data_IF_900527771198
#
_entry.id   IF_900527771198
#
_cell.length_a   1.000
_cell.length_b   1.000
_cell.length_c   1.000
_cell.angle_alpha   90.00
_cell.angle_beta   90.00
_cell.angle_gamma   90.00
#
_symmetry.space_group_name_H-M   'P 1'
#
loop_
_entity.id
_entity.type
_entity.pdbx_description
1 polymer ?
#
# COMPACT_ATOMS: atom_id res chain seq x y z
N UNK A 1 -23.46 -62.05 -3.99
CA UNK A 1 -24.19 -62.17 -3.77
C UNK A 1 -24.69 -61.06 -3.18
N UNK A 2 -24.92 -59.61 -3.56
CA UNK A 2 -25.80 -58.30 -3.13
C UNK A 2 -26.22 -58.32 -1.86
N UNK A 3 -25.77 -57.22 -1.05
CA UNK A 3 -26.72 -55.89 -0.53
C UNK A 3 -26.69 -55.47 0.87
N UNK A 4 -26.65 -54.57 1.22
CA UNK A 4 -27.27 -53.81 2.65
C UNK A 4 -26.41 -53.33 3.15
N UNK A 5 -26.06 -51.64 3.06
CA UNK A 5 -27.36 -50.46 2.90
C UNK A 5 -26.41 -48.90 3.63
N UNK A 6 -26.90 -48.35 3.10
CA UNK A 6 -26.63 -46.79 3.41
C UNK A 6 -27.17 -46.46 4.92
N UNK A 7 -26.76 -45.46 5.25
CA UNK A 7 -27.26 -44.09 5.98
C UNK A 7 -26.32 -43.57 6.03
N UNK A 8 -25.69 -42.02 5.08
CA UNK A 8 -26.40 -40.97 5.88
C UNK A 8 -25.69 -40.49 7.48
N UNK A 9 -24.60 -39.46 7.33
CA UNK A 9 -23.66 -38.79 8.29
C UNK A 9 -25.01 -37.31 7.82
N UNK A 10 -25.40 -37.05 9.27
CA UNK A 10 -26.45 -36.28 9.57
C UNK A 10 -25.66 -34.73 9.39
N UNK A 11 -26.24 -33.65 8.94
CA UNK A 11 -25.73 -32.36 9.00
C UNK A 11 -26.77 -32.12 9.91
N UNK A 12 -25.82 -31.24 10.98
CA UNK A 12 -27.01 -30.31 12.14
C UNK A 12 -26.49 -29.00 11.65
N UNK A 13 -27.70 -28.54 11.01
CA UNK A 13 -28.19 -27.40 10.88
C UNK A 13 -28.87 -26.62 12.51
N UNK A 14 -28.06 -25.86 12.81
CA UNK A 14 -28.68 -25.00 14.03
C UNK A 14 -29.49 -23.90 13.55
N UNK A 15 -30.68 -23.89 13.22
CA UNK A 15 -31.58 -23.28 13.41
C UNK A 15 -31.88 -22.44 14.49
N UNK A 16 -31.97 -21.08 14.31
CA UNK A 16 -32.37 -20.38 14.99
C UNK A 16 -33.22 -19.08 14.70
N UNK A 17 -34.51 -19.58 14.94
CA UNK A 17 -35.47 -18.49 15.18
C UNK A 17 -35.77 -17.70 15.66
N UNK A 18 -35.59 -16.23 15.17
CA UNK A 18 -35.46 -15.54 15.97
C UNK A 18 -36.55 -14.57 15.43
N UNK A 19 -38.04 -14.51 15.74
CA UNK A 19 -39.19 -13.87 15.67
C UNK A 19 -39.55 -12.73 15.81
N UNK A 20 -38.18 -11.70 14.41
CA UNK A 20 -38.48 -10.20 14.53
C UNK A 20 -39.76 -9.67 13.92
N UNK A 21 -40.31 -9.19 14.61
CA UNK A 21 -41.26 -7.94 14.55
C UNK A 21 -40.91 -7.15 13.50
N UNK A 22 -40.94 -6.58 11.94
CA UNK A 22 -40.81 -6.32 10.87
C UNK A 22 -40.78 -4.92 11.46
N UNK A 23 -39.51 -4.22 11.70
CA UNK A 23 -39.48 -2.74 11.65
C UNK A 23 -38.78 -2.26 10.75
N UNK A 24 -38.75 -1.96 9.49
CA UNK A 24 -37.61 -1.57 8.53
C UNK A 24 -36.51 -0.87 9.16
N UNK A 25 -35.60 -1.63 9.69
CA UNK A 25 -34.58 -1.03 10.11
C UNK A 25 -33.52 -0.94 9.01
N UNK A 26 -33.00 -0.01 8.09
CA UNK A 26 -32.13 0.40 7.23
C UNK A 26 -30.49 -0.87 8.04
N UNK A 27 -30.56 -1.69 7.56
CA UNK A 27 -29.57 -2.75 7.72
C UNK A 27 -28.68 -2.06 6.64
N UNK A 28 -27.72 -1.10 6.75
CA UNK A 28 -26.37 -0.68 6.19
C UNK A 28 -25.87 -2.01 6.40
N UNK A 29 -25.97 -3.19 5.61
CA UNK A 29 -24.51 -3.93 5.36
C UNK A 29 -24.01 -3.19 4.44
N UNK A 30 -22.77 -2.44 5.72
CA UNK A 30 -21.20 -2.09 4.86
C UNK A 30 -21.10 -3.31 5.13
N UNK A 31 -20.58 -4.23 3.95
CA UNK A 31 -19.69 -4.93 3.71
C UNK A 31 -18.27 -4.52 3.39
N UNK A 32 -17.59 -4.14 4.70
CA UNK A 32 -16.20 -4.24 4.77
C UNK A 32 -16.07 -5.31 4.54
N UNK A 33 -15.22 -6.03 3.00
CA UNK A 33 -14.72 -7.42 2.73
C UNK A 33 -13.47 -6.89 3.91
N UNK A 34 -12.84 -7.80 4.91
CA UNK A 34 -11.66 -7.99 5.43
C UNK A 34 -10.31 -8.33 4.57
N UNK A 35 -10.88 -8.65 3.26
CA UNK A 35 -9.84 -8.64 2.27
C UNK A 35 -10.03 -7.17 0.90
N UNK A 36 -8.73 -6.83 0.85
CA UNK A 36 -8.62 -5.95 -0.40
C UNK A 36 -7.57 -7.14 -1.40
N UNK A 37 -8.38 -6.43 -2.48
CA UNK A 37 -7.67 -7.10 -3.95
C UNK A 37 -6.63 -5.97 -4.59
N UNK A 38 -5.42 -6.13 -3.82
CA UNK A 38 -4.41 -4.95 -4.34
C UNK A 38 -4.31 -4.34 -6.09
N UNK A 39 -3.64 -6.02 -6.42
CA UNK A 39 -3.57 -6.39 -8.10
C UNK A 39 -3.69 -7.34 -8.89
N UNK A 40 -3.66 -6.78 -9.69
CA UNK A 40 -4.49 -8.17 -10.72
C UNK A 40 -3.24 -8.14 -12.16
N UNK A 41 -2.30 -8.79 -11.62
CA UNK A 41 -1.22 -8.81 -12.68
C UNK A 41 -1.66 -10.00 -13.81
N UNK A 42 -1.56 -9.42 -15.16
CA UNK A 42 -2.24 -10.50 -16.32
C UNK A 42 -1.06 -10.16 -17.52
N UNK A 43 0.18 -9.40 -17.14
CA UNK A 43 1.22 -9.47 -18.16
C UNK A 43 2.00 -11.12 -18.44
N UNK A 44 2.06 -11.93 -17.71
CA UNK A 44 2.20 -13.58 -17.96
C UNK A 44 0.96 -14.13 -18.14
N UNK A 45 0.13 -13.84 -18.89
CA UNK A 45 -0.97 -14.52 -19.27
C UNK A 45 -0.62 -15.87 -19.75
N UNK A 46 -1.36 -17.29 -19.62
CA UNK A 46 -2.09 -17.08 -19.01
C UNK A 46 -2.04 -17.47 -17.14
N UNK A 47 -0.87 -17.15 -16.77
CA UNK A 47 -0.23 -16.82 -15.77
C UNK A 47 -0.89 -15.55 -15.08
N UNK A 48 -2.31 -15.52 -14.29
CA UNK A 48 -2.47 -14.18 -13.42
C UNK A 48 -1.78 -14.17 -11.75
N UNK A 49 -1.34 -13.28 -11.29
CA UNK A 49 -0.79 -13.18 -9.97
C UNK A 49 -2.11 -12.35 -9.68
N UNK A 50 -2.58 -12.86 -8.57
CA UNK A 50 -3.52 -11.52 -7.37
C UNK A 50 -2.81 -10.96 -6.19
N UNK A 51 -2.69 -9.99 -6.25
CA UNK A 51 -1.83 -9.58 -4.36
C UNK A 51 -2.95 -8.96 -4.28
N UNK A 52 -3.28 -9.74 -2.60
CA UNK A 52 -4.09 -9.19 -1.82
C UNK A 52 -3.70 -8.61 -0.33
N UNK A 53 -4.50 -8.01 0.55
CA UNK A 53 -4.09 -7.73 1.85
C UNK A 53 -5.52 -8.17 2.83
N UNK A 54 -5.59 -8.23 3.92
CA UNK A 54 -6.59 -8.52 4.85
C UNK A 54 -6.23 -7.13 5.60
N UNK A 55 -7.50 -6.43 5.93
CA UNK A 55 -7.28 -5.58 7.18
C UNK A 55 -6.72 -6.27 8.59
N UNK A 56 -5.82 -5.10 8.71
CA UNK A 56 -4.96 -5.59 9.89
C UNK A 56 -5.74 -5.99 11.12
N UNK A 57 -6.47 -5.08 11.55
CA UNK A 57 -7.40 -5.34 12.72
C UNK A 57 -8.15 -6.69 12.55
N UNK A 58 -8.43 -7.09 11.43
CA UNK A 58 -9.73 -8.26 11.05
C UNK A 58 -9.08 -10.10 11.74
N UNK A 59 -10.18 -10.17 11.93
CA UNK A 59 -9.45 -12.02 12.07
C UNK A 59 -8.94 -12.64 11.76
N UNK A 60 -9.11 -12.65 9.97
CA UNK A 60 -8.40 -12.34 8.84
C UNK A 60 -7.21 -12.16 8.85
N UNK A 61 -6.76 -11.54 9.05
CA UNK A 61 -5.30 -10.88 9.36
C UNK A 61 -4.69 -10.95 10.23
N UNK A 62 -4.84 -11.65 11.43
CA UNK A 62 -4.45 -12.51 11.93
C UNK A 62 -3.94 -13.94 12.17
N UNK A 63 -4.58 -14.86 10.78
CA UNK A 63 -4.25 -15.85 10.29
C UNK A 63 -2.95 -16.64 9.84
N UNK A 64 -2.67 -17.24 10.04
CA UNK A 64 -1.17 -18.08 9.59
C UNK A 64 -2.18 -18.66 7.89
N UNK A 65 -2.38 -18.38 7.40
CA UNK A 65 -3.00 -18.79 6.12
C UNK A 65 -2.28 -19.34 4.98
N UNK A 66 -2.78 -20.32 4.90
CA UNK A 66 -2.05 -21.46 3.88
C UNK A 66 -3.05 -21.43 2.41
N UNK A 67 -2.30 -22.13 1.38
CA UNK A 67 -3.02 -22.21 -0.62
C UNK A 67 -4.26 -23.14 0.17
N UNK A 68 -4.67 -23.58 1.03
CA UNK A 68 -5.90 -24.47 1.65
C UNK A 68 -6.90 -23.47 1.59
N UNK A 69 -6.56 -22.57 2.17
CA UNK A 69 -7.65 -21.33 2.76
C UNK A 69 -8.19 -20.91 1.47
N UNK A 70 -7.27 -21.01 0.63
CA UNK A 70 -8.15 -19.72 -0.96
C UNK A 70 -8.88 -21.02 -2.17
N UNK A 71 -9.58 -20.23 -2.27
CA UNK A 71 -10.55 -21.25 -3.69
C UNK A 71 -10.52 -19.57 -4.57
N UNK A 72 -10.46 -20.25 -5.62
CA UNK A 72 -10.28 -18.95 -6.89
C UNK A 72 -11.32 -19.29 -7.82
N UNK A 73 -12.51 -18.64 -8.35
CA UNK A 73 -13.48 -19.10 -9.16
C UNK A 73 -13.50 -18.09 -10.39
N UNK A 74 -13.81 -18.79 -11.42
CA UNK A 74 -14.26 -18.32 -12.72
C UNK A 74 -15.23 -18.74 -13.29
N UNK A 75 -15.88 -17.75 -13.40
CA UNK A 75 -17.56 -17.78 -14.08
C UNK A 75 -18.22 -19.04 -13.13
N UNK A 76 -17.97 -18.83 -11.90
CA UNK A 76 -18.44 -19.75 -10.81
C UNK A 76 -17.97 -21.28 -11.05
N UNK A 77 -16.78 -21.30 -11.76
CA UNK A 77 -15.69 -22.72 -11.98
C UNK A 77 -14.85 -22.34 -11.08
N UNK A 78 -14.16 -23.92 -10.22
CA UNK A 78 -13.44 -23.47 -9.23
C UNK A 78 -12.09 -23.49 -10.66
N UNK A 79 -11.42 -23.08 -10.40
CA UNK A 79 -10.01 -22.84 -10.82
C UNK A 79 -8.39 -23.62 -9.96
N UNK A 80 -7.48 -24.08 -11.01
CA UNK A 80 -6.64 -24.69 -10.35
C UNK A 80 -5.66 -23.61 -9.49
N UNK A 81 -5.36 -23.32 -8.27
CA UNK A 81 -4.94 -22.60 -7.79
C UNK A 81 -3.33 -22.86 -7.73
N UNK A 82 -2.03 -22.14 -8.04
CA UNK A 82 -0.83 -22.89 -8.72
C UNK A 82 -0.42 -22.18 -7.43
N UNK A 83 -0.38 -21.42 -6.35
CA UNK A 83 0.45 -21.15 -5.05
C UNK A 83 -0.61 -19.76 -4.91
N UNK A 84 0.35 -20.32 -3.18
CA UNK A 84 -0.03 -18.89 -2.42
C UNK A 84 1.09 -18.60 -1.54
N UNK A 85 1.52 -17.48 -1.56
CA UNK A 85 2.88 -16.90 -0.81
C UNK A 85 2.79 -15.72 -0.18
N UNK A 86 3.44 -15.68 1.33
CA UNK A 86 3.56 -13.77 1.53
C UNK A 86 4.14 -13.82 1.08
N UNK A 87 3.89 -12.10 0.63
CA UNK A 87 4.88 -10.93 -0.09
C UNK A 87 6.45 -11.20 0.42
N UNK A 88 6.56 -10.95 2.28
CA UNK A 88 7.37 -10.99 2.69
C UNK A 88 8.66 -12.41 2.49
N UNK A 89 7.91 -13.20 1.69
CA UNK A 89 8.78 -14.75 1.69
C UNK A 89 8.70 -14.97 0.05
N UNK A 90 8.66 -14.43 -1.12
CA UNK A 90 8.83 -14.18 -2.14
C UNK A 90 10.00 -14.06 -2.39
N UNK A 91 10.80 -14.52 -3.38
CA UNK A 91 12.28 -15.08 -3.84
C UNK A 91 12.85 -13.62 -4.38
N UNK A 92 11.69 -12.73 -4.83
CA UNK A 92 11.86 -11.53 -5.56
C UNK A 92 12.22 -10.43 -4.52
N UNK A 93 13.29 -8.96 -5.23
CA UNK A 93 13.20 -7.73 -4.23
C UNK A 93 12.03 -6.58 -4.37
N UNK A 94 11.98 -6.54 -3.48
CA UNK A 94 10.62 -5.12 -3.86
C UNK A 94 11.69 -3.79 -3.95
N UNK A 95 11.01 -2.91 -4.71
CA UNK A 95 11.71 -1.37 -4.63
C UNK A 95 10.54 -0.62 -4.08
N UNK A 96 10.84 -0.10 -2.93
CA UNK A 96 10.09 1.28 -2.67
C UNK A 96 11.36 2.40 -2.81
N UNK A 97 10.49 3.42 -3.03
CA UNK A 97 10.66 4.90 -3.41
C UNK A 97 10.03 5.86 -1.94
N UNK A 98 10.59 6.22 -0.78
CA UNK A 98 10.21 6.89 0.18
C UNK A 98 10.34 8.55 -0.83
N UNK A 99 9.11 9.08 -0.27
CA UNK A 99 8.93 10.77 -0.81
C UNK A 99 8.55 11.22 0.54
N UNK A 100 8.94 12.48 0.73
CA UNK A 100 8.97 12.87 2.13
C UNK A 100 8.92 14.11 1.34
N UNK A 101 7.71 14.77 1.82
CA UNK A 101 7.42 16.81 2.17
C UNK A 101 8.87 17.74 2.85
N UNK A 102 9.74 17.91 2.42
CA UNK A 102 10.59 19.18 3.30
C UNK A 102 10.00 20.42 3.17
N UNK A 103 8.92 20.78 2.66
CA UNK A 103 8.69 22.07 2.32
C UNK A 103 8.47 22.85 4.15
N UNK A 104 8.51 24.14 3.99
CA UNK A 104 8.09 25.19 5.11
C UNK A 104 7.55 24.34 6.22
N UNK A 105 5.91 23.60 5.66
CA UNK A 105 4.73 23.28 7.03
C UNK A 105 6.09 22.07 8.04
N UNK A 106 6.81 21.64 7.21
CA UNK A 106 7.64 20.64 8.60
C UNK A 106 8.21 21.04 9.28
N UNK A 107 8.38 21.59 9.00
CA UNK A 107 10.05 22.33 10.11
C UNK A 107 9.76 22.05 11.12
N UNK A 108 10.78 21.55 12.00
CA UNK A 108 10.76 21.12 13.32
C UNK A 108 10.17 20.03 13.41
N UNK A 109 9.67 19.50 14.45
CA UNK A 109 9.16 17.98 15.46
C UNK A 109 8.69 17.19 13.91
N UNK A 110 7.88 18.17 12.75
CA UNK A 110 7.55 16.99 12.04
C UNK A 110 8.37 16.49 11.05
N UNK A 111 9.92 16.77 10.50
CA UNK A 111 10.18 16.58 9.65
C UNK A 111 11.21 15.36 10.41
N UNK A 112 11.33 16.04 11.97
CA UNK A 112 12.26 14.68 12.56
C UNK A 112 11.40 13.45 13.09
N UNK A 113 10.08 13.52 13.30
CA UNK A 113 9.73 12.16 13.10
C UNK A 113 8.83 11.65 11.60
N UNK A 114 8.86 11.92 11.05
CA UNK A 114 9.25 11.80 10.04
C UNK A 114 10.14 10.87 8.53
N UNK A 115 11.52 11.73 9.58
CA UNK A 115 12.91 10.76 9.39
C UNK A 115 12.83 9.50 10.27
N UNK A 116 12.38 9.68 11.03
CA UNK A 116 12.60 8.75 12.23
C UNK A 116 11.44 7.72 12.19
N UNK A 117 10.30 7.54 11.75
CA UNK A 117 9.52 6.75 10.89
C UNK A 117 9.75 6.14 9.62
N UNK A 118 10.40 6.72 8.97
CA UNK A 118 11.34 6.35 7.76
C UNK A 118 12.42 5.49 8.27
N UNK A 119 13.23 5.67 8.86
CA UNK A 119 14.51 5.18 9.35
C UNK A 119 14.01 3.92 10.12
N UNK A 120 12.84 3.89 10.77
CA UNK A 120 11.84 2.38 11.41
C UNK A 120 11.58 1.63 10.37
N UNK A 121 11.13 2.43 9.05
CA UNK A 121 10.26 1.26 8.30
C UNK A 121 11.44 1.02 7.03
N UNK A 122 12.50 1.29 7.42
CA UNK A 122 13.80 0.75 6.78
C UNK A 122 14.44 -0.82 7.54
N UNK A 123 13.71 -1.20 9.09
CA UNK A 123 13.58 -2.13 9.78
C UNK A 123 13.38 -3.42 9.07
N UNK A 124 12.29 -3.29 8.83
CA UNK A 124 11.26 -4.43 7.64
C UNK A 124 12.00 -4.22 6.56
N UNK A 125 12.88 -3.48 5.58
CA UNK A 125 13.04 -4.02 4.49
C UNK A 125 14.03 -5.41 5.03
N UNK A 126 14.03 -6.09 3.45
CA UNK A 126 14.87 -7.59 4.00
C UNK A 126 16.23 -7.04 3.23
N UNK A 127 17.40 -7.70 3.14
CA UNK A 127 18.56 -7.89 2.44
C UNK A 127 18.83 -8.01 1.00
N UNK A 128 17.46 -8.09 0.22
CA UNK A 128 17.50 -8.10 -1.11
C UNK A 128 16.42 -6.86 -1.57
N UNK A 129 16.05 -6.47 -0.76
CA UNK A 129 15.49 -4.85 -0.98
C UNK A 129 16.18 -3.98 -1.28
N UNK A 130 15.51 -3.13 -2.03
CA UNK A 130 16.52 -1.78 -2.16
C UNK A 130 15.46 -0.28 -2.25
N UNK A 131 15.74 0.37 -1.38
CA UNK A 131 14.83 1.47 -0.92
C UNK A 131 15.49 2.73 -1.67
N UNK A 132 14.93 3.98 -2.00
CA UNK A 132 15.27 4.85 -2.73
C UNK A 132 15.14 6.35 -1.20
N UNK A 133 15.53 7.38 -1.66
CA UNK A 133 14.82 8.32 -0.50
C UNK A 133 14.70 9.56 -1.47
N UNK A 134 13.57 10.47 -1.52
CA UNK A 134 13.53 11.89 -2.41
C UNK A 134 13.12 12.69 -1.07
N UNK A 135 13.42 13.54 -1.50
CA UNK A 135 12.73 14.76 -1.19
C UNK A 135 11.80 15.44 -1.55
N UNK A 136 10.74 16.84 -1.45
CA UNK A 136 10.63 17.61 -2.55
C UNK A 136 9.87 18.75 -1.33
N UNK A 137 10.13 20.03 -1.66
CA UNK A 137 9.50 21.32 -1.81
C UNK A 137 9.21 22.22 -3.07
N UNK A 138 10.07 23.22 -2.57
CA UNK A 138 9.94 24.41 -4.19
C UNK A 138 11.52 23.35 -4.76
N UNK A 139 11.82 22.64 -4.60
CA UNK A 139 13.08 21.57 -5.45
C UNK A 139 13.01 20.74 -5.11
N UNK A 140 13.57 19.50 -5.86
CA UNK A 140 13.33 18.11 -5.26
C UNK A 140 14.75 17.62 -5.41
N UNK A 141 15.01 17.01 -4.20
CA UNK A 141 16.03 16.13 -3.93
C UNK A 141 16.30 14.75 -3.94
N UNK A 142 17.11 13.68 -4.25
CA UNK A 142 17.38 12.70 -4.40
C UNK A 142 18.69 12.36 -3.27
N UNK A 143 18.01 12.45 -1.99
CA UNK A 143 18.76 12.35 -1.53
C UNK A 143 19.50 10.37 -1.03
N UNK A 144 18.81 9.48 -1.53
CA UNK A 144 19.44 8.54 -1.93
C UNK A 144 19.25 8.07 -3.16
N UNK A 145 19.86 7.24 -3.83
CA UNK A 145 19.25 6.30 -4.87
C UNK A 145 19.15 4.64 -4.66
N UNK A 146 18.46 4.39 -5.44
CA UNK A 146 18.12 2.86 -4.86
C UNK A 146 19.20 2.43 -4.14
N UNK A 147 19.26 1.57 -3.39
CA UNK A 147 20.06 0.71 -2.38
C UNK A 147 19.70 -0.50 -1.60
N UNK A 148 20.41 -1.33 -1.32
CA UNK A 148 20.28 -2.27 0.39
C UNK A 148 20.75 -1.50 1.53
N UNK A 149 21.63 -0.80 1.52
CA UNK A 149 22.57 -0.18 2.51
C UNK A 149 21.53 0.66 3.14
N UNK A 150 21.33 0.24 4.40
CA UNK A 150 20.42 0.64 5.46
C UNK A 150 20.60 1.67 6.28
N UNK A 151 22.51 1.68 6.45
CA UNK A 151 23.11 2.68 6.60
C UNK A 151 23.21 4.08 6.04
N UNK A 152 22.95 3.72 4.74
CA UNK A 152 23.50 4.85 3.89
C UNK A 152 22.22 5.74 3.75
N UNK A 153 20.90 4.82 3.61
CA UNK A 153 19.07 5.42 3.41
C UNK A 153 19.20 5.96 5.00
N UNK A 154 19.51 5.95 6.55
CA UNK A 154 19.61 6.70 7.59
C UNK A 154 20.53 7.96 7.66
N UNK A 155 21.42 7.83 6.54
CA UNK A 155 22.47 9.04 6.52
C UNK A 155 21.98 10.15 6.05
N UNK A 156 21.88 9.71 4.75
CA UNK A 156 20.34 10.05 3.79
C UNK A 156 19.35 11.15 4.33
N UNK A 157 18.65 10.20 5.03
CA UNK A 157 17.78 11.00 5.27
C UNK A 157 17.81 11.99 6.62
N UNK A 158 19.08 11.72 7.30
CA UNK A 158 19.32 12.83 8.48
C UNK A 158 19.79 14.16 7.76
N UNK A 159 20.12 13.94 6.18
CA UNK A 159 20.70 15.22 6.00
C UNK A 159 19.02 15.98 5.39
N UNK A 160 18.22 15.62 5.42
CA UNK A 160 17.18 16.68 4.81
C UNK A 160 16.34 17.56 5.87
N UNK A 161 16.14 18.70 5.26
CA UNK A 161 15.86 19.79 6.55
C UNK A 161 14.97 20.44 5.00
N UNK A 162 13.50 21.03 6.06
CA UNK A 162 12.55 21.52 5.82
C UNK A 162 12.41 22.76 5.79
N UNK A 163 12.51 23.47 4.31
CA UNK A 163 12.07 24.69 3.72
C UNK A 163 11.32 25.13 2.31
N UNK A 164 11.00 25.57 1.80
CA UNK A 164 10.28 26.36 0.79
C UNK A 164 9.20 25.94 0.73
N UNK A 165 8.73 25.63 -0.51
CA UNK A 165 7.21 25.65 -0.86
C UNK A 165 7.17 24.14 -1.16
N UNK A 166 5.49 23.85 -1.94
CA UNK A 166 5.19 22.35 -1.70
C UNK A 166 5.17 21.80 -3.62
N UNK A 167 5.86 21.71 -4.22
CA UNK A 167 5.41 21.21 -5.28
C UNK A 167 5.64 19.18 -5.08
N UNK A 168 4.18 18.84 -4.83
CA UNK A 168 3.64 17.78 -4.48
C UNK A 168 3.79 17.10 -5.47
N UNK A 169 3.44 16.96 -6.63
CA UNK A 169 3.25 16.18 -7.71
C UNK A 169 4.68 16.22 -8.45
N UNK A 170 4.86 16.99 -8.91
CA UNK A 170 6.80 17.40 -9.73
C UNK A 170 7.78 16.38 -8.57
N UNK A 171 7.45 16.43 -7.40
CA UNK A 171 8.08 15.38 -6.72
C UNK A 171 8.19 13.85 -6.68
N UNK A 172 6.46 13.46 -6.78
CA UNK A 172 6.15 12.20 -7.16
C UNK A 172 6.62 11.92 -8.02
N UNK A 173 6.40 12.54 -9.52
CA UNK A 173 6.80 12.49 -10.78
C UNK A 173 8.34 11.83 -10.81
N UNK A 174 9.31 12.94 -10.43
CA UNK A 174 11.01 12.39 -10.38
C UNK A 174 11.53 11.09 -8.97
N UNK A 175 10.32 10.54 -8.31
CA UNK A 175 10.32 9.86 -7.35
C UNK A 175 10.25 8.60 -7.97
N UNK A 176 8.77 8.16 -9.18
CA UNK A 176 8.99 7.45 -10.27
C UNK A 176 10.16 6.88 -10.93
N UNK A 177 10.54 8.43 -11.68
CA UNK A 177 11.86 7.84 -12.48
C UNK A 177 12.96 7.39 -11.78
N UNK A 178 13.09 6.97 -10.48
CA UNK A 178 13.87 6.18 -10.14
C UNK A 178 13.97 4.54 -10.50
N UNK A 179 12.61 4.26 -10.47
CA UNK A 179 12.32 3.06 -11.06
C UNK A 179 12.94 2.76 -12.69
N UNK A 180 12.85 3.80 -13.36
CA UNK A 180 13.32 3.47 -14.75
C UNK A 180 14.53 2.42 -15.18
N UNK A 181 15.61 2.82 -14.06
CA UNK A 181 16.86 1.97 -14.01
C UNK A 181 16.54 0.73 -13.67
N UNK A 182 15.72 0.35 -12.89
CA UNK A 182 15.38 -1.11 -12.02
C UNK A 182 14.48 -2.08 -12.57
N UNK A 183 14.81 -2.14 -13.88
CA UNK A 183 13.94 -3.27 -14.62
C UNK A 183 13.98 -4.97 -14.13
N UNK A 184 15.16 -5.30 -13.21
CA UNK A 184 15.24 -6.58 -11.90
C UNK A 184 13.90 -6.44 -10.78
N UNK A 185 13.56 -4.85 -10.38
CA UNK A 185 12.82 -4.74 -9.14
C UNK A 185 11.04 -5.19 -10.21
N UNK A 186 10.73 -5.66 -9.66
CA UNK A 186 9.00 -6.42 -10.00
C UNK A 186 8.10 -5.78 -9.36
N UNK A 187 8.66 -5.54 -7.86
CA UNK A 187 7.33 -4.79 -7.12
C UNK A 187 7.69 -3.58 -6.49
N UNK A 188 7.31 -2.95 -6.79
CA UNK A 188 7.19 -1.50 -7.09
C UNK A 188 6.41 -0.51 -6.53
N UNK A 189 6.66 0.01 -4.96
CA UNK A 189 5.96 0.84 -4.36
C UNK A 189 6.80 1.84 -4.11
N UNK A 190 5.80 3.83 -3.90
CA UNK A 190 6.23 4.62 -3.62
C UNK A 190 5.28 4.87 -2.64
N UNK A 191 5.86 5.71 -1.50
CA UNK A 191 4.97 5.83 -0.34
C UNK A 191 5.23 7.71 -0.43
N UNK A 192 4.42 8.43 0.15
CA UNK A 192 4.70 9.40 -0.43
C UNK A 192 4.29 10.58 1.38
N UNK A 193 4.57 11.22 2.45
CA UNK A 193 4.64 11.35 3.63
C UNK A 193 4.09 13.08 3.03
N UNK A 194 3.20 13.89 2.72
CA UNK A 194 3.09 14.83 3.13
C UNK A 194 1.89 15.60 3.82
N UNK A 195 1.67 17.27 4.42
CA UNK A 195 0.50 17.32 4.63
C UNK A 195 -0.87 17.89 3.36
N UNK A 196 -0.28 17.33 1.92
CA UNK A 196 -1.40 17.20 0.95
C UNK A 196 -1.63 17.78 -0.09
N UNK A 197 -1.46 19.37 0.76
CA UNK A 197 -1.75 20.30 -0.26
C UNK A 197 -0.59 21.15 -1.45
N UNK A 198 -0.75 20.79 -2.75
CA UNK A 198 0.64 20.94 -3.52
C UNK A 198 -0.10 22.81 -3.23
N UNK A 199 1.27 23.60 -3.87
CA UNK A 199 1.19 24.56 -4.07
C UNK A 199 1.62 25.49 -5.42
N UNK A 200 2.71 24.68 -5.81
CA UNK A 200 3.61 25.03 -7.18
C UNK A 200 4.08 24.50 -7.93
N UNK A 201 3.17 22.94 -7.78
CA UNK A 201 3.67 22.27 -8.96
C UNK A 201 3.37 22.13 -10.45
N UNK A 202 4.30 22.06 -11.43
CA UNK A 202 3.41 22.24 -12.91
C UNK A 202 2.50 21.02 -13.39
N UNK A 203 2.61 20.00 -12.55
CA UNK A 203 2.01 18.63 -12.80
C UNK A 203 0.67 18.05 -12.30
N UNK A 204 0.01 17.70 -12.80
CA UNK A 204 -1.03 17.43 -12.26
C UNK A 204 -1.22 15.79 -11.29
N UNK A 205 -2.14 15.95 -10.55
CA UNK A 205 -2.46 14.91 -9.86
C UNK A 205 -2.49 13.49 -11.16
N UNK A 206 -3.01 14.04 -11.94
CA UNK A 206 -3.73 12.71 -13.28
C UNK A 206 -2.30 12.29 -13.80
N UNK A 207 -1.32 13.01 -14.12
CA UNK A 207 0.01 12.79 -14.43
C UNK A 207 0.92 12.31 -13.85
N UNK A 208 0.73 12.56 -12.47
CA UNK A 208 1.57 11.07 -11.41
C UNK A 208 0.49 9.76 -11.59
N UNK A 209 -0.96 9.83 -11.67
CA UNK A 209 -1.58 8.78 -11.90
C UNK A 209 -1.44 8.02 -13.23
N UNK A 210 -1.04 8.22 -14.32
CA UNK A 210 -0.96 8.17 -15.57
C UNK A 210 0.60 7.34 -15.43
N UNK A 211 1.50 8.12 -15.24
CA UNK A 211 2.74 7.30 -14.83
C UNK A 211 3.03 6.52 -14.02
N UNK A 212 2.73 6.34 -12.62
CA UNK A 212 2.24 5.48 -12.11
C UNK A 212 1.59 4.00 -11.99
N UNK A 213 0.34 4.15 -13.25
CA UNK A 213 0.00 3.11 -13.66
C UNK A 213 1.42 2.70 -14.64
N UNK A 214 1.57 3.01 -15.65
CA UNK A 214 2.43 3.41 -17.23
C UNK A 214 3.66 2.63 -16.34
N UNK A 215 3.81 2.82 -15.44
CA UNK A 215 5.46 2.00 -14.48
C UNK A 215 5.19 1.22 -14.30
N UNK A 216 3.52 0.69 -13.68
CA UNK A 216 3.55 -0.63 -12.77
C UNK A 216 3.98 -0.18 -11.26
N UNK A 217 4.02 1.08 -10.31
CA UNK A 217 4.04 1.27 -9.06
C UNK A 217 2.94 1.84 -8.40
N UNK A 218 3.03 0.97 -7.02
CA UNK A 218 1.85 1.19 -6.54
C UNK A 218 1.77 2.26 -5.17
N UNK A 219 1.06 3.06 -5.52
CA UNK A 219 1.06 4.34 -4.38
C UNK A 219 0.41 4.67 -3.45
N UNK A 220 0.69 4.36 -1.96
CA UNK A 220 0.49 4.82 -0.67
C UNK A 220 0.98 6.46 -0.30
N UNK A 221 -0.01 6.65 0.68
CA UNK A 221 -0.17 8.06 1.24
C UNK A 221 -0.07 8.13 2.64
N UNK A 222 0.92 8.60 2.97
CA UNK A 222 0.33 9.42 4.62
C UNK A 222 0.22 10.34 4.55
N UNK A 223 -0.63 10.86 4.89
CA UNK A 223 -1.29 12.20 5.30
C UNK A 223 -1.46 12.68 6.45
N UNK A 224 -0.27 13.93 6.78
CA UNK A 224 0.04 14.37 8.21
C UNK A 224 -0.75 15.98 8.08
N UNK A 225 -1.71 15.68 9.31
CA UNK A 225 -3.03 16.46 9.34
C UNK A 225 -1.93 18.37 9.71
N UNK A 226 -2.11 19.30 8.64
CA UNK A 226 -1.70 20.29 9.56
C UNK A 226 -2.51 21.58 9.08
N UNK A 227 -1.99 23.00 9.15
CA UNK A 227 -3.24 23.91 8.81
C UNK A 227 -3.69 23.68 7.28
N UNK A 228 -3.27 23.75 6.45
CA UNK A 228 -3.62 23.69 5.28
C UNK A 228 -3.33 22.07 4.69
N UNK A 229 -4.44 20.91 5.55
CA UNK A 229 -4.20 19.85 5.14
C UNK A 229 -5.59 19.43 4.07
N UNK A 230 -5.19 19.16 2.80
CA UNK A 230 -6.08 18.43 2.06
C UNK A 230 -5.34 16.93 1.12
N UNK A 231 -5.89 15.87 1.98
CA UNK A 231 -5.21 14.93 1.34
C UNK A 231 -6.41 14.28 0.14
N UNK A 232 -7.00 15.42 -0.68
CA UNK A 232 -8.06 15.01 -1.87
C UNK A 232 -7.22 14.48 -3.22
N UNK A 233 -6.12 14.58 -3.29
CA UNK A 233 -5.40 14.80 -4.49
C UNK A 233 -4.60 13.11 -3.92
N UNK A 234 -3.26 13.93 -3.01
CA UNK A 234 -3.05 12.05 -2.67
C UNK A 234 -3.62 10.96 -2.20
N UNK A 235 -4.89 10.92 -2.00
CA UNK A 235 -5.67 9.83 -1.67
C UNK A 235 -6.55 9.32 -3.08
N UNK A 236 -6.89 10.47 -4.24
CA UNK A 236 -7.01 10.01 -5.32
C UNK A 236 -5.41 9.42 -6.11
N UNK A 237 -4.86 9.21 -5.90
CA UNK A 237 -3.14 9.43 -6.38
C UNK A 237 -3.69 7.80 -5.80
N UNK A 238 -3.25 7.72 -4.90
CA UNK A 238 -3.49 6.06 -4.24
C UNK A 238 -4.19 5.30 -4.37
N UNK A 239 -5.78 5.51 -4.50
CA UNK A 239 -6.58 4.20 -5.08
C UNK A 239 -6.50 3.85 -6.49
N UNK A 240 -6.19 5.52 -7.23
CA UNK A 240 -6.09 5.04 -8.58
C UNK A 240 -4.87 4.15 -9.07
N UNK A 241 -3.50 3.88 -7.60
CA UNK A 241 -2.43 3.47 -8.26
C UNK A 241 -2.46 2.35 -7.00
N UNK A 242 -3.74 1.45 -6.46
CA UNK A 242 -3.88 0.26 -5.97
C UNK A 242 -3.32 0.50 -4.60
N UNK A 243 -2.95 1.57 -3.88
CA UNK A 243 -2.61 1.85 -2.33
C UNK A 243 -3.65 2.69 -1.85
N UNK A 244 -3.30 2.98 -0.72
CA UNK A 244 -4.60 3.27 0.31
C UNK A 244 -3.73 4.75 0.93
N UNK A 245 -4.69 5.74 1.03
CA UNK A 245 -3.91 6.64 2.05
C UNK A 245 -4.41 6.28 3.73
N UNK A 246 -3.51 6.63 4.29
CA UNK A 246 -3.35 6.81 5.68
C UNK A 246 -3.32 8.19 5.78
N UNK A 247 -3.86 8.72 7.31
CA UNK A 247 -4.11 9.62 7.99
C UNK A 247 -3.50 9.93 9.31
N UNK A 248 -2.52 10.62 9.55
CA UNK A 248 -2.12 10.66 10.53
C UNK A 248 -2.51 12.44 11.08
N UNK A 249 -2.70 12.15 12.23
CA UNK A 249 -3.51 13.48 12.93
C UNK A 249 -2.48 14.24 13.16
N UNK A 250 -0.99 13.26 14.04
CA UNK A 250 0.09 14.23 14.47
C UNK A 250 1.00 13.97 14.13
N UNK A 251 2.36 14.24 13.93
CA UNK A 251 3.98 13.62 13.37
C UNK A 251 4.09 12.56 14.23
N UNK A 252 3.50 12.20 15.67
CA UNK A 252 3.76 10.95 16.09
C UNK A 252 3.62 9.51 16.12
N UNK A 253 1.99 10.09 15.07
CA UNK A 253 1.50 8.52 14.50
C UNK A 253 2.03 7.90 13.82
N UNK A 254 3.02 8.53 12.94
CA UNK A 254 3.82 8.37 12.32
C UNK A 254 5.09 7.10 12.21
N UNK A 255 4.79 6.83 13.48
CA UNK A 255 6.07 5.59 13.62
C UNK A 255 4.55 3.90 14.66
N UNK A 256 3.27 4.56 14.50
CA UNK A 256 2.78 3.24 14.20
C UNK A 256 2.11 2.73 13.01
#
# INVERSE_FOLDING_TARGET
>A
MNMSRFIKIVIIVLVFTFLFLAFPYPVSAQETSDITVNKTDINDYPKVNIYLSFKEDSELGLLDLSEENFGVFENDEEINLTSVERIASVPEPIGVVLVLDTSGSMKGEPIEDAGSAASLFMNEMRAIDEFAVVGFADSITIYSSFTSNRKNLRDSISQIVAEGETSLFDGIIIALDQFKKKEKIKHRYLIVLSDGTDTVSKLTAQDVIDKAQKEDVTIYSIALMSYDFNPTDIGNISRSTNGELFIAANSKELKE
#
